data_IF_283179140877
#
_entry.id   IF_283179140877
#
_cell.length_a   1.000
_cell.length_b   1.000
_cell.length_c   1.000
_cell.angle_alpha   90.00
_cell.angle_beta   90.00
_cell.angle_gamma   90.00
#
_symmetry.space_group_name_H-M   'P 1'
#
loop_
_entity.id
_entity.type
_entity.pdbx_description
1 polymer ?
#
# COMPACT_ATOMS: atom_id res chain seq x y z
N UNK A 1 -6.14 12.03 -4.41
CA UNK A 1 -5.46 10.66 -5.29
C UNK A 1 -4.35 10.13 -4.25
N UNK A 2 -4.55 9.19 -3.90
CA UNK A 2 -3.58 8.86 -3.13
C UNK A 2 -2.63 7.89 -3.88
N UNK A 3 -0.83 8.06 -3.43
CA UNK A 3 0.32 7.40 -4.58
C UNK A 3 0.86 6.40 -3.05
N UNK A 4 0.50 5.13 -3.57
CA UNK A 4 1.11 3.78 -3.07
C UNK A 4 2.78 3.44 -3.62
N UNK A 5 3.46 3.63 -2.71
CA UNK A 5 5.16 3.38 -2.64
C UNK A 5 5.54 2.01 -2.35
N UNK A 6 5.98 0.94 -2.79
CA UNK A 6 6.79 -0.35 -2.76
C UNK A 6 8.22 0.18 -3.00
N UNK A 7 9.14 -0.06 -1.45
CA UNK A 7 10.63 -0.01 -1.91
C UNK A 7 10.68 -1.33 -2.14
N UNK A 8 11.41 -1.81 -3.05
CA UNK A 8 12.03 -3.37 -3.43
C UNK A 8 10.83 -4.45 -3.18
N UNK A 9 9.52 -4.52 -3.38
CA UNK A 9 8.63 -5.62 -3.22
C UNK A 9 9.17 -7.01 -3.34
N UNK A 10 9.67 -8.65 -2.74
CA UNK A 10 9.73 -9.60 -2.50
C UNK A 10 8.87 -10.55 -2.64
N UNK A 11 7.37 -10.52 -2.74
CA UNK A 11 6.47 -11.66 -3.00
C UNK A 11 5.44 -10.60 -3.64
N UNK A 12 5.67 -11.90 -5.14
CA UNK A 12 4.63 -11.09 -6.10
C UNK A 12 3.53 -11.30 -5.89
N UNK A 13 3.10 -12.11 -4.75
CA UNK A 13 1.64 -12.31 -4.15
C UNK A 13 0.78 -10.57 -3.50
N UNK A 14 1.72 -10.33 -2.79
CA UNK A 14 1.37 -9.10 -2.06
C UNK A 14 1.23 -8.00 -2.95
N UNK A 15 2.46 -7.76 -4.13
CA UNK A 15 2.52 -6.77 -5.19
C UNK A 15 0.64 -6.55 -5.33
N UNK A 16 0.20 -8.02 -6.08
CA UNK A 16 -0.63 -8.39 -6.97
C UNK A 16 -2.50 -7.67 -6.17
N UNK A 17 -1.82 -8.33 -5.07
CA UNK A 17 -3.27 -8.07 -4.10
C UNK A 17 -3.51 -5.91 -3.71
N UNK A 18 -1.90 -5.73 -3.66
CA UNK A 18 -2.07 -4.35 -3.27
C UNK A 18 -2.49 -3.42 -4.99
N UNK A 19 -1.92 -4.44 -6.28
CA UNK A 19 -2.85 -3.99 -7.40
C UNK A 19 -4.34 -3.57 -7.21
N UNK A 20 -5.13 -4.85 -6.82
CA UNK A 20 -6.11 -4.48 -6.99
C UNK A 20 -7.01 -3.83 -6.10
N UNK A 21 -6.10 -3.24 -4.45
CA UNK A 21 -6.45 -1.80 -4.10
C UNK A 21 -6.26 -0.62 -4.94
N UNK A 22 -5.06 -0.97 -5.49
CA UNK A 22 -5.19 0.47 -6.05
C UNK A 22 -6.21 0.53 -7.49
N UNK A 23 -6.64 -0.16 -8.16
CA UNK A 23 -7.80 -0.51 -9.10
C UNK A 23 -8.87 -0.18 -8.51
N UNK A 24 -9.42 -0.88 -7.05
CA UNK A 24 -10.53 -0.52 -6.62
C UNK A 24 -10.34 0.93 -6.00
N UNK A 25 -9.17 1.59 -5.56
CA UNK A 25 -9.61 3.04 -4.98
C UNK A 25 -9.18 4.00 -5.72
N UNK A 26 -8.95 3.66 -6.81
CA UNK A 26 -8.16 4.98 -8.23
C UNK A 26 -6.53 5.19 -7.80
N UNK A 27 -5.94 4.26 -6.59
CA UNK A 27 -4.52 5.09 -5.85
C UNK A 27 -3.73 4.64 -7.09
N UNK A 28 -2.52 5.38 -7.31
CA UNK A 28 -1.30 5.11 -7.65
C UNK A 28 -0.46 4.03 -7.53
N UNK A 29 0.14 3.22 -8.15
CA UNK A 29 1.20 2.38 -8.16
C UNK A 29 2.82 2.78 -8.11
N UNK A 30 3.65 2.98 -7.53
CA UNK A 30 4.95 3.36 -7.72
C UNK A 30 5.50 2.06 -7.34
N UNK A 31 6.15 1.31 -7.98
CA UNK A 31 7.28 0.12 -7.71
C UNK A 31 9.03 0.42 -7.97
N UNK A 32 9.53 0.20 -6.68
CA UNK A 32 11.16 0.79 -7.07
C UNK A 32 11.97 -0.55 -6.49
N UNK A 33 12.65 -1.00 -7.50
CA UNK A 33 13.75 -1.77 -7.39
C UNK A 33 14.37 -1.99 -7.06
N UNK A 34 15.51 -2.90 -6.43
CA UNK A 34 15.34 -4.51 -6.93
C UNK A 34 13.77 -5.01 -6.32
N UNK A 35 13.15 -5.29 -7.52
CA UNK A 35 12.07 -6.82 -6.69
C UNK A 35 12.47 -8.60 -6.89
N UNK A 36 11.74 -8.94 -6.33
CA UNK A 36 12.05 -10.17 -6.16
C UNK A 36 11.22 -11.03 -7.03
N UNK A 37 10.99 -10.49 -8.08
CA UNK A 37 10.39 -10.88 -9.27
C UNK A 37 10.15 -10.22 -10.40
N UNK A 38 9.53 -10.30 -11.32
CA UNK A 38 8.93 -10.19 -12.57
C UNK A 38 7.58 -9.56 -12.73
N UNK A 39 7.47 -8.46 -13.46
CA UNK A 39 6.04 -7.96 -14.25
C UNK A 39 5.07 -9.62 -14.18
N UNK A 40 6.12 -10.14 -15.11
CA UNK A 40 5.85 -11.10 -16.10
C UNK A 40 5.32 -12.98 -14.94
N UNK A 41 5.93 -12.74 -14.01
CA UNK A 41 5.68 -13.80 -12.98
C UNK A 41 4.22 -14.16 -13.04
N UNK A 42 3.83 -15.91 -13.20
CA UNK A 42 2.51 -16.32 -13.10
C UNK A 42 1.57 -15.95 -11.84
N UNK A 43 2.39 -15.93 -10.56
CA UNK A 43 2.03 -15.64 -9.49
C UNK A 43 1.45 -14.12 -9.41
N UNK A 44 1.72 -13.05 -9.56
CA UNK A 44 1.89 -11.66 -10.06
C UNK A 44 0.55 -11.58 -10.75
N UNK A 45 0.26 -12.79 -12.26
CA UNK A 45 -0.59 -12.59 -12.68
C UNK A 45 -2.10 -13.21 -12.44
N UNK A 46 -1.69 -14.17 -11.27
CA UNK A 46 -2.84 -14.56 -10.58
C UNK A 46 -3.35 -14.14 -9.60
N UNK A 47 -2.99 -13.48 -8.74
CA UNK A 47 -2.91 -12.46 -7.72
C UNK A 47 -3.72 -11.18 -8.31
N UNK A 48 -3.82 -10.56 -9.46
CA UNK A 48 -4.09 -8.81 -9.88
C UNK A 48 -4.37 -8.83 -11.57
N UNK A 49 -3.88 -9.92 -12.37
CA UNK A 49 -3.32 -9.59 -13.59
C UNK A 49 -5.04 -8.52 -14.63
N UNK A 50 -5.89 -8.81 -13.82
CA UNK A 50 -7.23 -8.56 -14.73
C UNK A 50 -7.48 -6.84 -14.48
N UNK A 51 -7.13 -6.56 -13.26
CA UNK A 51 -6.91 -4.89 -13.07
C UNK A 51 -5.75 -4.51 -13.75
N UNK A 52 -4.64 -5.30 -13.59
CA UNK A 52 -3.07 -4.14 -14.19
C UNK A 52 -3.46 -3.42 -15.49
N UNK A 53 -4.33 -3.55 -16.39
CA UNK A 53 -4.59 -2.43 -17.48
C UNK A 53 -5.03 -0.96 -16.91
N UNK A 54 -5.87 -1.46 -15.54
CA UNK A 54 -6.90 -0.39 -15.13
C UNK A 54 -6.17 0.42 -14.33
N UNK A 55 -4.45 -0.05 -13.89
CA UNK A 55 -3.64 0.71 -12.84
C UNK A 55 -2.94 1.47 -13.83
N UNK A 56 -2.35 3.05 -12.80
CA UNK A 56 -1.39 3.93 -13.29
C UNK A 56 -0.53 3.44 -12.47
N UNK A 57 0.53 2.88 -13.21
CA UNK A 57 1.80 2.41 -12.46
C UNK A 57 3.04 3.05 -13.02
N UNK A 58 3.94 3.28 -12.20
CA UNK A 58 5.48 3.65 -12.60
C UNK A 58 6.49 2.96 -11.76
N UNK A 59 7.67 2.98 -12.41
CA UNK A 59 9.40 2.19 -11.83
C UNK A 59 9.88 2.88 -11.92
N UNK A 60 10.68 2.67 -10.79
CA UNK A 60 11.95 3.41 -10.71
C UNK A 60 12.91 2.07 -10.24
N UNK A 61 13.75 2.59 -10.92
CA UNK A 61 15.19 1.53 -11.30
C UNK A 61 15.76 1.42 -9.58
N UNK A 62 16.00 2.89 -8.80
CA UNK A 62 16.31 2.35 -7.84
C UNK A 62 15.70 3.77 -6.43
N UNK A 63 15.71 2.92 -4.94
CA UNK A 63 15.19 4.21 -4.32
C UNK A 63 15.83 5.59 -4.30
N UNK A 64 16.83 5.99 -4.94
CA UNK A 64 17.02 7.27 -4.99
C UNK A 64 16.61 7.67 -6.17
N UNK A 65 16.42 7.04 -7.31
CA UNK A 65 15.68 7.40 -8.34
C UNK A 65 14.10 8.38 -8.07
N UNK A 66 13.42 7.30 -7.63
CA UNK A 66 12.16 7.68 -6.80
C UNK A 66 12.39 8.84 -5.90
N UNK A 67 13.26 9.28 -4.70
CA UNK A 67 13.14 10.24 -3.91
C UNK A 67 13.74 10.72 -4.93
N UNK A 68 14.43 11.44 -6.10
CA UNK A 68 14.61 12.80 -6.79
C UNK A 68 13.55 13.04 -7.95
N UNK A 69 13.09 11.97 -8.02
CA UNK A 69 11.65 12.31 -8.83
C UNK A 69 10.43 12.90 -8.39
N UNK A 70 10.25 12.60 -7.26
CA UNK A 70 8.96 12.74 -6.66
C UNK A 70 9.16 13.51 -4.91
N UNK A 71 8.46 14.71 -5.25
CA UNK A 71 8.32 16.14 -4.25
C UNK A 71 6.89 15.88 -4.31
N UNK A 72 6.42 15.71 -2.48
CA UNK A 72 5.40 15.63 -1.87
C UNK A 72 5.69 15.36 -0.41
N UNK A 73 4.41 15.14 0.18
CA UNK A 73 4.51 14.67 1.42
C UNK A 73 4.01 12.78 1.72
N UNK A 74 5.63 12.18 2.27
CA UNK A 74 5.63 10.99 1.84
C UNK A 74 5.38 10.33 3.77
N UNK A 75 4.52 9.38 3.79
CA UNK A 75 4.52 8.47 5.10
C UNK A 75 5.11 7.86 5.45
N UNK A 76 5.62 7.13 6.17
CA UNK A 76 6.46 5.63 6.49
C UNK A 76 5.93 4.86 6.84
N UNK A 77 5.27 4.17 6.48
CA UNK A 77 4.98 2.82 7.36
C UNK A 77 5.61 2.05 7.72
N UNK A 78 6.05 1.77 9.30
CA UNK A 78 7.31 1.12 9.90
C UNK A 78 6.88 0.68 11.00
N UNK A 79 7.09 -0.38 11.99
CA UNK A 79 7.12 -0.90 13.08
C UNK A 79 7.52 -0.46 13.67
N UNK A 80 8.48 0.86 13.80
CA UNK A 80 9.81 1.73 14.73
C UNK A 80 9.13 2.81 14.52
N UNK A 81 7.88 3.31 14.12
CA UNK A 81 7.06 4.72 14.02
C UNK A 81 6.87 5.11 15.62
N UNK A 82 6.69 6.13 15.78
CA UNK A 82 6.43 6.32 16.81
C UNK A 82 4.91 7.22 16.83
N UNK A 83 4.24 7.50 16.05
CA UNK A 83 2.64 7.77 15.47
C UNK A 83 2.10 6.58 15.04
N UNK A 84 1.11 6.50 15.84
CA UNK A 84 0.00 5.94 15.16
C UNK A 84 -0.73 6.21 13.58
N UNK A 85 -0.76 5.19 13.04
CA UNK A 85 -1.49 5.69 11.43
C UNK A 85 -2.82 6.98 11.21
N UNK A 86 -2.91 6.42 12.15
CA UNK A 86 -4.67 7.24 12.40
C UNK A 86 -4.52 8.81 13.28
N UNK A 87 -3.38 9.05 13.17
CA UNK A 87 -3.23 10.25 14.24
C UNK A 87 -2.46 11.53 13.37
N UNK A 88 -2.41 10.90 11.97
CA UNK A 88 -1.47 12.13 10.92
C UNK A 88 -2.52 12.47 10.22
N UNK A 89 -2.76 13.18 9.36
CA UNK A 89 -3.22 13.60 8.36
C UNK A 89 -2.81 13.86 7.22
N UNK A 90 -3.79 13.03 6.21
CA UNK A 90 -3.39 12.46 4.63
C UNK A 90 -3.49 13.17 3.90
N UNK A 91 -3.23 14.40 3.50
CA UNK A 91 -3.50 14.78 2.18
C UNK A 91 -3.67 14.31 0.72
N UNK A 92 -3.91 14.93 0.06
CA UNK A 92 -4.66 14.50 -1.32
C UNK A 92 -3.26 14.52 -2.71
N UNK A 93 -2.88 13.55 -2.86
CA UNK A 93 -1.50 13.49 -3.78
C UNK A 93 -0.33 13.09 -2.87
N UNK A 94 -0.76 12.59 -1.31
CA UNK A 94 0.55 12.29 -0.75
C UNK A 94 0.53 10.66 -0.71
N UNK A 95 2.07 10.46 -0.43
CA UNK A 95 2.52 9.30 -0.82
C UNK A 95 2.37 8.44 0.80
N UNK A 96 1.96 7.20 0.32
CA UNK A 96 2.02 6.02 1.54
C UNK A 96 3.17 5.04 1.05
N UNK A 97 4.33 5.37 1.52
CA UNK A 97 5.38 4.34 1.64
C UNK A 97 5.71 3.33 2.86
N UNK A 98 5.89 2.00 1.84
CA UNK A 98 5.81 0.81 2.51
C UNK A 98 7.79 -0.25 2.41
N UNK A 99 8.12 -0.71 2.83
CA UNK A 99 9.48 -1.46 2.46
C UNK A 99 9.05 -2.60 1.83
N UNK A 100 10.31 -3.39 2.43
CA UNK A 100 10.30 -4.91 1.75
C UNK A 100 9.78 -6.06 2.96
N UNK A 101 9.17 -6.93 2.49
CA UNK A 101 8.12 -7.77 2.78
C UNK A 101 9.24 -8.53 4.63
N UNK A 102 10.43 -8.34 4.18
CA UNK A 102 11.78 -9.45 4.89
C UNK A 102 12.47 -8.11 5.74
N UNK A 103 12.94 -7.16 5.40
CA UNK A 103 13.52 -6.33 6.20
C UNK A 103 12.69 -4.74 6.47
N UNK A 104 11.80 -4.57 6.01
CA UNK A 104 10.68 -3.24 6.40
C UNK A 104 11.49 -2.15 4.83
N UNK A 105 11.38 -0.99 5.56
CA UNK A 105 12.24 0.43 5.21
C UNK A 105 13.77 0.41 5.88
N UNK A 106 14.30 1.17 4.80
CA UNK A 106 16.00 1.20 5.32
C UNK A 106 16.06 2.09 6.08
N UNK A 107 16.74 1.94 7.45
CA UNK A 107 16.81 2.57 8.98
C UNK A 107 17.60 3.73 8.26
N UNK A 108 18.09 4.50 7.61
CA UNK A 108 18.74 5.18 7.10
C UNK A 108 17.48 6.74 6.34
N UNK A 109 16.20 6.07 5.70
CA UNK A 109 15.58 6.79 5.18
C UNK A 109 14.40 6.88 6.66
N UNK A 110 14.18 5.68 7.28
CA UNK A 110 13.50 6.20 8.52
C UNK A 110 13.77 8.00 9.59
N UNK A 111 15.47 7.57 9.38
CA UNK A 111 15.93 8.49 10.58
C UNK A 111 15.77 9.89 9.46
N UNK A 112 16.22 9.96 8.21
CA UNK A 112 16.11 11.52 7.82
C UNK A 112 14.50 11.77 7.60
N UNK A 113 13.39 10.84 8.24
CA UNK A 113 11.92 10.93 8.16
C UNK A 113 11.49 10.70 9.00
N UNK A 114 11.69 10.40 10.35
CA UNK A 114 11.41 9.99 11.51
C UNK A 114 9.91 10.66 11.87
N UNK A 115 9.83 11.91 11.96
CA UNK A 115 8.50 12.58 12.16
C UNK A 115 7.38 12.33 11.18
N UNK A 116 7.63 11.51 9.87
CA UNK A 116 6.92 11.21 9.29
C UNK A 116 6.53 9.05 9.64
N UNK A 117 7.22 8.80 9.96
CA UNK A 117 7.34 7.40 10.66
C UNK A 117 5.64 7.46 10.74
N UNK A 118 4.95 6.03 10.51
CA UNK A 118 3.54 5.98 11.18
C UNK A 118 3.39 4.22 11.15
N UNK A 119 2.78 3.87 12.47
CA UNK A 119 3.25 2.46 12.67
C UNK A 119 1.41 2.18 12.76
N UNK A 120 1.19 0.88 12.73
CA UNK A 120 -0.54 0.44 12.69
C UNK A 120 -0.17 -0.37 14.34
N UNK A 121 -1.05 -0.14 15.39
CA UNK A 121 -0.72 -0.65 16.66
C UNK A 121 -1.00 -2.06 16.53
N UNK A 122 -0.14 -3.06 17.32
CA UNK A 122 -0.38 -4.66 17.54
C UNK A 122 0.17 -5.16 18.71
N UNK A 123 -0.43 -6.20 19.01
CA UNK A 123 0.45 -6.61 20.37
C UNK A 123 2.02 -6.38 20.56
N UNK A 124 2.27 -6.62 22.24
CA UNK A 124 3.27 -6.23 22.26
C UNK A 124 4.02 -7.87 22.44
N UNK A 125 4.26 -8.40 21.64
CA UNK A 125 4.39 -10.05 21.18
C UNK A 125 5.58 -9.89 19.87
N UNK A 126 6.79 -10.32 20.20
CA UNK A 126 7.99 -11.10 19.55
C UNK A 126 7.10 -11.92 18.70
N UNK A 127 6.31 -12.84 18.39
CA UNK A 127 5.72 -14.02 17.73
C UNK A 127 4.91 -13.17 16.44
N UNK A 128 4.45 -12.03 16.81
CA UNK A 128 3.50 -11.09 15.99
C UNK A 128 4.02 -10.11 15.47
N UNK A 129 4.92 -10.08 14.87
CA UNK A 129 5.90 -8.88 14.73
C UNK A 129 5.35 -7.69 13.66
N UNK A 130 4.64 -7.90 12.63
CA UNK A 130 4.08 -7.55 12.00
C UNK A 130 3.16 -7.95 10.86
N UNK A 131 1.87 -7.32 10.23
CA UNK A 131 1.21 -7.33 9.64
C UNK A 131 1.55 -7.55 7.91
N UNK A 132 0.76 -8.62 7.73
CA UNK A 132 0.72 -8.78 5.63
C UNK A 132 1.36 -7.43 4.85
N UNK A 133 1.71 -7.13 4.23
CA UNK A 133 2.12 -5.83 3.40
C UNK A 133 1.01 -5.59 2.50
N UNK A 134 0.30 -6.32 2.04
CA UNK A 134 -1.11 -6.14 1.05
C UNK A 134 -2.02 -5.46 2.22
N UNK A 135 -2.28 -6.30 3.63
CA UNK A 135 -3.20 -5.45 4.49
C UNK A 135 -3.24 -4.51 4.70
N UNK A 136 -1.24 -3.94 5.27
CA UNK A 136 -0.76 -2.81 5.58
C UNK A 136 -1.12 -1.41 5.02
N UNK A 137 -0.89 -2.00 3.47
CA UNK A 137 -1.45 -1.12 2.29
C UNK A 137 -3.20 -0.57 2.61
N UNK A 138 -3.54 -2.13 2.34
CA UNK A 138 -5.34 -1.65 2.49
C UNK A 138 -5.49 -0.78 3.38
N UNK A 139 -5.12 -1.23 4.78
CA UNK A 139 -5.56 -0.16 6.38
C UNK A 139 -5.00 1.47 6.07
N UNK A 140 -4.05 1.17 5.41
CA UNK A 140 -3.40 3.08 5.19
C UNK A 140 -4.49 3.69 4.10
N UNK A 141 -4.28 2.81 2.95
CA UNK A 141 -4.87 3.61 1.75
C UNK A 141 -6.14 3.47 2.35
N UNK A 142 -7.02 2.78 2.90
CA UNK A 142 -8.76 3.68 3.41
C UNK A 142 -8.67 3.96 4.00
N UNK A 143 -7.61 4.21 5.68
CA UNK A 143 -7.59 5.55 6.39
C UNK A 143 -7.17 7.03 5.58
N UNK A 144 -6.55 7.05 4.58
CA UNK A 144 -6.67 8.18 3.88
C UNK A 144 -7.70 8.49 3.14
N UNK A 145 -8.14 7.65 2.89
CA UNK A 145 -9.27 7.61 1.57
C UNK A 145 -10.32 8.11 2.79
N UNK A 146 -10.50 7.42 3.71
CA UNK A 146 -11.69 8.22 4.68
C UNK A 146 -11.81 9.74 5.40
N UNK A 147 -9.93 9.80 5.65
CA UNK A 147 -9.93 11.26 5.78
C UNK A 147 -10.39 12.31 4.75
N UNK A 148 -10.23 11.71 3.54
CA UNK A 148 -10.57 12.47 2.55
C UNK A 148 -12.49 12.51 2.05
N UNK A 149 -12.83 11.96 2.95
CA UNK A 149 -14.43 11.86 2.63
C UNK A 149 -14.66 10.71 1.30
N UNK A 150 -13.91 9.93 0.96
CA UNK A 150 -13.68 8.64 0.07
C UNK A 150 -14.72 9.84 -1.33
N UNK A 151 -14.42 11.02 -1.16
CA UNK A 151 -14.81 11.16 -2.08
C UNK A 151 -15.10 11.27 -3.60
N UNK A 152 -14.42 10.18 -4.52
CA UNK A 152 -14.29 9.56 -5.65
C UNK A 152 -14.77 7.83 -5.61
N UNK A 153 -15.51 7.73 -4.60
CA UNK A 153 -15.92 6.15 -4.51
C UNK A 153 -17.35 5.83 -4.10
N UNK A 154 -17.45 4.73 -5.01
CA UNK A 154 -19.19 4.60 -4.19
C UNK A 154 -19.45 4.22 -2.68
N UNK A 155 -20.13 4.48 -2.23
CA UNK A 155 -20.59 4.32 -0.66
C UNK A 155 -21.32 3.77 -0.17
N UNK A 156 -22.57 3.41 -1.45
CA UNK A 156 -23.70 2.82 -1.08
C UNK A 156 -23.07 1.51 -2.64
N UNK A 157 -24.47 0.39 -1.95
CA UNK A 157 -24.12 -0.84 -2.44
C UNK A 157 -26.40 -1.47 -2.44
N UNK A 158 -26.47 -2.02 -3.47
CA UNK A 158 -27.74 -2.36 -3.39
C UNK A 158 -27.58 -4.42 -3.71
N UNK A 159 -28.65 -5.22 -2.83
CA UNK A 159 -29.19 -6.22 -2.88
C UNK A 159 -29.08 -6.63 -4.47
N UNK A 160 -28.22 -7.06 -4.93
CA UNK A 160 -28.53 -7.87 -6.51
C UNK A 160 -29.68 -8.95 -6.34
N UNK A 161 -30.48 -9.40 -5.71
CA UNK A 161 -31.99 -10.18 -5.20
C UNK A 161 -31.63 -11.61 -6.52
N UNK A 162 -30.11 -11.91 -6.04
CA UNK A 162 -29.69 -13.38 -6.70
C UNK A 162 -30.43 -14.49 -5.62
N UNK A 163 -30.99 -15.39 -6.41
CA UNK A 163 -31.85 -16.72 -5.28
C UNK A 163 -30.81 -17.39 -5.08
N UNK A 164 -29.77 -17.20 -4.26
CA UNK A 164 -29.25 -18.80 -3.64
C UNK A 164 -30.30 -19.98 -3.18
N UNK A 165 -29.48 -21.12 -3.37
CA UNK A 165 -30.49 -22.24 -2.35
C UNK A 165 -30.60 -21.49 -1.45
N UNK A 166 -31.71 -22.00 -1.12
CA UNK A 166 -31.72 -21.98 0.47
C UNK A 166 -31.02 -22.48 1.67
N UNK A 167 -30.28 -21.74 2.59
CA UNK A 167 -29.20 -21.72 3.34
C UNK A 167 -29.44 -21.90 4.91
N UNK A 168 -30.77 -21.96 4.85
CA UNK A 168 -31.45 -21.66 6.39
C UNK A 168 -32.47 -22.99 6.79
#
# INVERSE_FOLDING_TARGET
MINIVLLEPQIPQNTGNIARTCAATGSRLHLVKPMGFTVDDKKLKRAGLDYWHLLDITYYESTREFFEKNQGEMYFFTTKGKKIYSDVSYPDGCYLVFGREDRGINEKILAANYDRCVRFPMLDDDSARSLNLSNSVAIGVYEALRQQGFATLRTEGELTGREEPDIL
#
